data_IF_137655505762
#
_entry.id   IF_137655505762
#
_cell.length_a   1.000
_cell.length_b   1.000
_cell.length_c   1.000
_cell.angle_alpha   90.00
_cell.angle_beta   90.00
_cell.angle_gamma   90.00
#
_symmetry.space_group_name_H-M   'P 1'
#
loop_
_entity.id
_entity.type
_entity.pdbx_description
1 polymer ?
#
# COMPACT_ATOMS: atom_id res chain seq x y z
N UNK A 1 21.30 -0.22 12.29
CA UNK A 1 20.12 -0.73 11.10
C UNK A 1 20.38 -2.12 11.27
N UNK A 2 18.77 -2.27 10.98
CA UNK A 2 18.63 -4.01 10.95
C UNK A 2 19.21 -4.03 9.17
N UNK A 3 19.68 -5.27 9.49
CA UNK A 3 20.21 -5.09 7.63
C UNK A 3 18.32 -5.35 6.90
N UNK A 4 17.17 -5.30 7.21
CA UNK A 4 15.95 -4.64 6.74
C UNK A 4 16.25 -3.97 6.15
N UNK A 5 16.47 -2.74 7.10
CA UNK A 5 16.51 -1.22 6.81
C UNK A 5 17.71 -0.97 5.85
N UNK A 6 18.57 -1.35 5.86
CA UNK A 6 19.56 -0.99 5.23
C UNK A 6 19.11 -1.90 3.35
N UNK A 7 18.88 -2.56 3.59
CA UNK A 7 18.02 -3.57 2.43
C UNK A 7 16.87 -2.57 1.41
N UNK A 8 15.70 -2.28 2.50
CA UNK A 8 14.53 -1.22 1.94
C UNK A 8 15.72 0.23 1.59
N UNK A 9 16.55 0.71 2.13
CA UNK A 9 17.22 1.94 2.05
C UNK A 9 17.58 1.77 0.19
N UNK A 10 18.25 0.86 0.57
CA UNK A 10 19.30 0.60 -1.12
C UNK A 10 17.94 0.31 -1.99
N UNK A 11 16.79 -0.43 -1.80
CA UNK A 11 15.63 -0.97 -2.61
C UNK A 11 14.94 0.30 -3.04
N UNK A 12 14.54 1.17 -2.33
CA UNK A 12 13.97 2.18 -2.28
C UNK A 12 14.80 3.30 -2.90
N UNK A 13 16.09 3.32 -3.13
CA UNK A 13 16.94 4.55 -3.68
C UNK A 13 17.05 4.13 -5.27
N UNK A 14 16.19 2.79 -5.69
CA UNK A 14 16.81 2.17 -6.84
C UNK A 14 15.31 2.91 -7.57
N UNK A 15 14.05 3.22 -7.14
CA UNK A 15 12.87 3.30 -7.71
C UNK A 15 12.97 4.62 -8.34
N UNK A 16 12.16 5.07 -9.82
CA UNK A 16 12.20 6.13 -10.55
C UNK A 16 12.21 7.50 -9.41
N UNK A 17 12.45 8.37 -9.44
CA UNK A 17 12.11 9.90 -9.46
C UNK A 17 11.48 10.63 -10.20
N UNK A 18 11.26 10.05 -11.40
CA UNK A 18 10.34 11.05 -11.92
C UNK A 18 8.58 11.13 -11.64
N UNK A 19 8.28 11.99 -12.00
CA UNK A 19 6.63 11.88 -11.87
C UNK A 19 5.48 10.64 -12.01
N UNK A 20 4.36 10.54 -11.33
CA UNK A 20 3.46 9.52 -11.80
C UNK A 20 3.00 9.08 -10.56
N UNK A 21 3.06 7.77 -10.86
CA UNK A 21 1.63 6.96 -10.00
C UNK A 21 2.64 5.55 -9.49
N UNK A 22 2.35 5.63 -8.15
CA UNK A 22 2.55 4.41 -7.38
C UNK A 22 1.85 3.77 -7.34
N UNK A 23 2.34 2.47 -6.68
CA UNK A 23 1.35 1.77 -5.30
C UNK A 23 2.33 0.46 -4.28
N UNK A 24 1.96 0.76 -3.04
CA UNK A 24 2.50 0.10 -2.34
C UNK A 24 2.03 -1.38 -2.44
N UNK A 25 2.35 -2.46 -2.31
CA UNK A 25 2.00 -3.54 -2.22
C UNK A 25 2.46 -5.05 -1.30
N UNK A 26 1.29 -5.59 -0.90
CA UNK A 26 1.78 -6.70 0.59
C UNK A 26 2.55 -7.64 -0.23
N UNK A 27 2.83 -8.49 1.22
CA UNK A 27 3.81 -9.74 1.04
C UNK A 27 3.80 -10.62 -0.19
N UNK A 28 2.03 -10.98 -1.17
CA UNK A 28 2.21 -11.79 -2.15
C UNK A 28 1.89 -10.69 -3.45
N UNK A 29 2.75 -9.30 -3.11
CA UNK A 29 2.83 -8.38 -4.74
C UNK A 29 1.42 -7.58 -5.38
N UNK A 30 0.70 -7.83 -4.44
CA UNK A 30 -0.98 -7.16 -4.87
C UNK A 30 -1.08 -5.70 -3.78
N UNK A 31 -1.55 -5.20 -4.34
CA UNK A 31 -1.61 -3.60 -4.20
C UNK A 31 -2.46 -3.16 -3.07
N UNK A 32 -1.89 -2.64 -1.90
CA UNK A 32 -3.01 -2.31 -1.11
C UNK A 32 -3.01 -0.92 -0.79
N UNK A 33 -2.02 0.69 -1.47
CA UNK A 33 -2.88 1.62 -1.50
C UNK A 33 -1.99 1.81 -3.05
N UNK A 34 -2.46 2.78 -3.51
CA UNK A 34 -2.09 3.72 -4.76
C UNK A 34 -1.70 5.00 -4.31
N UNK A 35 -1.16 5.92 -5.12
CA UNK A 35 -0.52 7.37 -4.75
C UNK A 35 -0.10 8.16 -6.15
N UNK A 36 -0.38 9.29 -6.26
CA UNK A 36 0.37 10.14 -7.25
C UNK A 36 1.99 10.74 -6.46
N UNK A 37 2.43 11.09 -7.43
CA UNK A 37 3.34 12.22 -6.91
C UNK A 37 3.66 13.24 -8.04
N UNK A 38 3.73 14.57 -7.91
CA UNK A 38 4.41 15.49 -9.01
C UNK A 38 6.17 15.89 -8.53
N UNK A 39 6.25 15.44 -7.96
CA UNK A 39 7.82 15.68 -6.88
C UNK A 39 8.40 14.65 -7.05
N UNK A 40 8.46 13.35 -7.99
CA UNK A 40 9.13 12.43 -7.74
C UNK A 40 8.51 10.94 -6.81
N UNK A 41 8.13 9.89 -7.47
CA UNK A 41 7.93 8.96 -7.15
C UNK A 41 8.83 8.10 -6.41
N UNK A 42 10.20 8.08 -6.14
CA UNK A 42 11.17 7.62 -5.60
C UNK A 42 11.14 8.89 -4.12
N UNK A 43 10.50 9.80 -3.92
CA UNK A 43 10.46 10.69 -2.66
C UNK A 43 9.36 10.54 -2.16
N UNK A 44 8.45 10.64 -3.04
CA UNK A 44 7.36 10.02 -1.84
C UNK A 44 7.10 8.72 -1.31
N UNK A 45 7.64 7.78 -2.06
CA UNK A 45 7.43 6.23 -1.50
C UNK A 45 8.59 5.85 -0.36
N UNK A 46 9.71 6.85 -0.30
CA UNK A 46 10.92 6.82 0.91
C UNK A 46 9.80 7.72 1.53
N UNK A 47 9.41 8.51 2.13
CA UNK A 47 8.37 9.49 2.77
C UNK A 47 7.61 8.29 3.82
N UNK A 48 6.95 7.42 3.14
CA UNK A 48 5.47 6.76 3.05
C UNK A 48 6.61 5.86 4.47
N UNK A 49 7.53 4.91 3.51
CA UNK A 49 8.34 3.81 4.26
C UNK A 49 9.09 4.09 5.32
N UNK A 50 9.64 5.29 5.60
CA UNK A 50 10.22 5.52 6.45
C UNK A 50 10.24 6.76 7.33
N UNK A 51 8.70 7.69 7.46
CA UNK A 51 8.02 8.37 8.01
C UNK A 51 7.32 8.09 9.15
N UNK A 52 6.88 8.08 10.70
CA UNK A 52 5.97 7.77 10.73
C UNK A 52 4.77 8.91 10.88
N UNK A 53 5.26 10.39 10.22
CA UNK A 53 4.58 11.25 10.25
C UNK A 53 4.05 11.48 8.72
N UNK A 54 4.02 10.53 8.14
CA UNK A 54 3.65 9.84 6.69
C UNK A 54 1.88 9.92 6.71
N UNK A 55 0.86 11.09 6.38
CA UNK A 55 -0.35 10.70 6.85
C UNK A 55 -0.89 9.22 6.30
N UNK A 56 -0.76 8.49 5.57
CA UNK A 56 -1.08 6.64 5.53
C UNK A 56 -0.42 6.18 6.38
N UNK A 57 0.63 6.54 7.15
CA UNK A 57 0.78 5.69 8.30
C UNK A 57 0.43 6.42 10.14
N UNK A 58 0.66 7.75 9.99
CA UNK A 58 0.31 8.47 10.85
C UNK A 58 -1.72 7.85 11.38
N UNK A 59 -2.36 8.08 10.13
CA UNK A 59 -3.92 7.67 10.24
C UNK A 59 -3.73 6.29 10.39
N UNK A 60 -3.06 5.01 10.62
CA UNK A 60 -2.86 3.67 10.65
C UNK A 60 -3.52 3.25 9.50
N UNK A 61 -3.59 3.70 8.27
CA UNK A 61 -4.14 2.86 7.21
C UNK A 61 -3.42 1.88 6.31
N UNK A 62 -1.89 2.27 6.50
CA UNK A 62 -0.88 1.06 5.82
C UNK A 62 -0.01 0.94 7.41
N UNK A 63 0.19 -0.67 7.06
CA UNK A 63 1.20 -1.43 7.97
C UNK A 63 2.61 -1.18 7.03
N UNK A 64 3.28 -0.60 7.51
CA UNK A 64 4.68 -1.28 6.80
C UNK A 64 5.07 -1.82 6.99
N UNK A 65 4.86 -2.50 7.33
CA UNK A 65 5.47 -4.58 7.71
C UNK A 65 5.04 -5.33 6.58
N UNK A 66 3.96 -4.99 6.09
CA UNK A 66 3.04 -5.58 5.09
C UNK A 66 3.81 -5.00 3.37
N UNK A 67 4.42 -4.36 3.40
CA UNK A 67 4.76 -3.30 2.13
C UNK A 67 5.92 -4.01 1.94
N UNK A 68 5.60 -5.14 0.74
CA UNK A 68 6.81 -5.45 0.16
C UNK A 68 7.59 -5.29 -1.21
N UNK A 69 6.45 -4.80 -1.93
CA UNK A 69 6.80 -4.55 -3.15
C UNK A 69 6.56 -2.83 -3.10
N UNK A 70 6.96 -2.12 -4.37
CA UNK A 70 6.50 -0.89 -4.75
C UNK A 70 6.38 -1.03 -6.58
N UNK A 71 4.91 -0.62 -7.28
CA UNK A 71 4.85 -0.32 -8.32
C UNK A 71 4.59 0.80 -8.86
N UNK A 72 5.54 1.32 -9.88
CA UNK A 72 5.58 2.52 -10.10
C UNK A 72 4.83 2.64 -11.76
N UNK A 73 4.31 3.61 -12.25
CA UNK A 73 3.66 4.14 -13.48
C UNK A 73 4.91 5.39 -13.61
N UNK A 74 5.72 5.78 -14.56
CA UNK A 74 5.66 7.28 -15.19
C UNK A 74 4.90 7.15 -15.82
N UNK A 75 4.09 8.97 -15.55
CA UNK A 75 3.71 9.81 -15.86
C UNK A 75 3.65 10.91 -15.86
N UNK A 76 3.65 11.75 -17.01
CA UNK A 76 4.03 13.06 -16.87
C UNK A 76 2.95 13.91 -17.00
N UNK A 77 2.57 15.13 -16.49
CA UNK A 77 1.03 15.88 -16.60
C UNK A 77 0.69 15.98 -15.24
N UNK A 78 -0.41 16.28 -14.80
CA UNK A 78 -1.13 16.56 -13.55
C UNK A 78 -2.26 15.73 -13.71
N UNK A 79 -3.19 16.31 -14.84
CA UNK A 79 -4.13 15.25 -15.70
C UNK A 79 -3.95 13.60 -15.77
N UNK A 80 -2.88 13.73 -16.72
CA UNK A 80 -2.41 12.41 -16.83
C UNK A 80 -2.04 11.22 -15.64
N UNK A 81 -1.66 11.88 -14.68
CA UNK A 81 -1.72 11.20 -13.59
C UNK A 81 -2.36 10.69 -12.80
N UNK A 82 -3.38 12.36 -12.64
CA UNK A 82 -4.79 11.71 -12.07
C UNK A 82 -5.40 10.60 -12.79
N UNK A 83 -5.45 10.71 -13.89
CA UNK A 83 -5.78 9.60 -14.77
C UNK A 83 -5.32 8.30 -14.59
N UNK A 84 -4.13 8.36 -14.51
CA UNK A 84 -3.76 6.86 -14.61
C UNK A 84 -4.21 6.15 -13.00
N UNK A 85 -4.09 7.51 -11.88
CA UNK A 85 -4.15 7.00 -10.53
C UNK A 85 -5.48 6.53 -10.12
N UNK A 86 -6.59 7.04 -11.10
CA UNK A 86 -7.65 6.27 -10.95
C UNK A 86 -8.04 5.47 -11.36
N UNK A 87 -7.22 4.93 -12.59
CA UNK A 87 -7.44 3.71 -13.20
C UNK A 87 -6.47 2.41 -12.92
N UNK A 88 -5.17 2.94 -12.01
CA UNK A 88 -4.60 1.85 -11.58
C UNK A 88 -5.79 1.32 -9.90
N UNK A 89 -6.00 2.46 -9.09
CA UNK A 89 -6.81 2.40 -7.91
C UNK A 89 -8.45 1.33 -8.54
N UNK A 90 -9.25 1.97 -9.45
CA UNK A 90 -10.16 1.19 -9.70
C UNK A 90 -9.83 -0.40 -10.04
N UNK A 91 -8.90 -0.93 -11.06
CA UNK A 91 -8.51 -2.17 -11.22
C UNK A 91 -8.65 -2.61 -9.91
N UNK A 92 -7.54 -1.99 -9.28
CA UNK A 92 -6.91 -3.11 -7.68
C UNK A 92 -8.16 -3.07 -6.66
N UNK A 93 -8.53 -2.46 -6.37
CA UNK A 93 -9.79 -1.71 -5.80
C UNK A 93 -10.79 -2.96 -5.77
N UNK A 94 -10.94 -2.92 -7.30
CA UNK A 94 -12.39 -4.70 -8.08
C UNK A 94 -11.89 -6.00 -7.12
N UNK A 95 -10.14 -6.13 -7.11
CA UNK A 95 -9.71 -7.15 -7.20
C UNK A 95 -9.71 -7.32 -5.70
N UNK A 96 -9.00 -6.36 -4.65
CA UNK A 96 -9.24 -6.70 -3.34
C UNK A 96 -9.42 -5.05 -2.79
N UNK A 97 -10.38 -4.61 -2.06
CA UNK A 97 -10.20 -3.04 -1.59
C UNK A 97 -9.02 -2.76 -1.31
N UNK A 98 -8.39 -1.61 -1.74
CA UNK A 98 -7.22 -0.67 -1.35
C UNK A 98 -7.84 -0.01 -0.19
N UNK A 99 -6.52 0.50 1.24
CA UNK A 99 -6.98 1.20 2.07
C UNK A 99 -7.02 3.17 1.92
N UNK A 100 -6.62 3.07 0.49
CA UNK A 100 -6.72 4.37 -0.19
C UNK A 100 -7.95 4.91 0.50
N UNK A 101 -8.12 6.15 1.03
CA UNK A 101 -9.39 7.21 1.40
C UNK A 101 -10.44 7.04 0.05
N UNK A 102 -11.49 8.08 0.39
CA UNK A 102 -12.45 8.47 -0.48
C UNK A 102 -12.58 8.07 -1.91
N UNK A 103 -13.68 7.03 -2.32
CA UNK A 103 -13.49 6.58 -4.07
C UNK A 103 -12.73 7.29 -4.80
N UNK A 104 -11.71 7.00 -5.37
CA UNK A 104 -10.99 7.80 -6.66
C UNK A 104 -11.65 7.35 -8.05
N UNK A 105 -12.59 6.44 -7.66
CA UNK A 105 -13.17 5.65 -9.09
C UNK A 105 -14.74 6.09 -9.15
N UNK A 106 -14.63 7.24 -9.74
CA UNK A 106 -15.61 7.63 -10.46
C UNK A 106 -15.69 7.06 -11.92
N UNK A 107 -15.17 6.63 -11.94
CA UNK A 107 -14.68 5.68 -13.13
C UNK A 107 -16.00 4.24 -13.46
N UNK A 108 -17.36 4.24 -14.17
CA UNK A 108 -17.99 2.89 -14.46
C UNK A 108 -16.72 1.90 -15.57
N UNK A 109 -16.67 0.85 -15.07
CA UNK A 109 -15.52 -0.05 -16.07
C UNK A 109 -14.43 0.77 -16.33
N UNK A 110 -13.05 1.19 -15.48
CA UNK A 110 -12.05 1.92 -16.57
C UNK A 110 -11.02 0.63 -16.72
N UNK A 111 -10.77 0.83 -18.24
CA UNK A 111 -9.30 -0.51 -18.90
C UNK A 111 -8.34 -0.47 -17.97
N UNK A 112 -8.10 -1.73 -18.07
CA UNK A 112 -6.89 -2.27 -16.72
C UNK A 112 -5.98 -1.76 -17.11
N UNK A 113 -4.98 -0.94 -16.27
CA UNK A 113 -4.12 -0.17 -16.08
C UNK A 113 -2.77 -0.85 -16.94
N UNK A 114 -1.76 -0.09 -17.50
CA UNK A 114 -0.37 -1.08 -18.21
C UNK A 114 -0.23 -1.70 -17.48
N UNK A 115 1.38 -2.62 -17.49
CA UNK A 115 1.85 -2.97 -16.66
C UNK A 115 2.86 -1.97 -15.89
N UNK A 116 3.20 -1.74 -14.79
CA UNK A 116 4.34 -0.84 -14.77
C UNK A 116 5.31 -0.71 -15.07
N UNK A 117 5.97 0.55 -15.00
CA UNK A 117 7.50 0.22 -15.51
C UNK A 117 8.25 -0.11 -14.72
N UNK A 118 8.30 -0.11 -13.48
CA UNK A 118 9.03 -0.59 -12.28
C UNK A 118 8.58 -1.12 -11.44
N UNK A 119 8.82 -2.41 -10.84
CA UNK A 119 8.53 -3.39 -9.86
C UNK A 119 9.62 -3.52 -8.76
N UNK A 120 9.60 -2.85 -7.78
CA UNK A 120 10.68 -2.93 -6.59
C UNK A 120 10.04 -3.83 -5.35
N UNK A 121 11.31 -4.94 -5.01
CA UNK A 121 11.11 -5.17 -3.57
C UNK A 121 11.71 -4.61 -2.84
N UNK A 122 11.30 -4.41 -1.57
CA UNK A 122 11.58 -3.35 -0.43
C UNK A 122 11.66 -3.81 0.60
N UNK A 123 11.87 -5.51 1.03
CA UNK A 123 12.59 -6.44 2.13
C UNK A 123 12.94 -7.46 1.35
N UNK A 124 14.25 -7.81 2.16
CA UNK A 124 14.55 -9.14 1.46
C UNK A 124 13.62 -10.16 1.71
N UNK A 125 14.12 -10.87 0.71
CA UNK A 125 13.36 -12.36 0.05
C UNK A 125 12.88 -13.24 1.56
N UNK A 126 13.93 -13.76 2.21
CA UNK A 126 13.83 -14.52 3.04
C UNK A 126 13.23 -13.93 4.28
N UNK A 127 12.78 -12.81 4.34
CA UNK A 127 12.08 -11.73 5.31
C UNK A 127 10.60 -11.99 4.89
N UNK A 128 10.65 -11.56 3.63
CA UNK A 128 9.20 -11.72 3.24
C UNK A 128 8.50 -12.91 3.39
N UNK A 129 9.14 -14.08 2.89
CA UNK A 129 9.03 -15.54 2.99
C UNK A 129 8.05 -15.80 4.62
N UNK A 130 9.30 -15.04 5.08
CA UNK A 130 9.04 -15.58 6.83
C UNK A 130 7.55 -14.40 7.47
N UNK A 131 7.69 -13.40 6.74
CA UNK A 131 6.42 -12.53 6.99
C UNK A 131 5.36 -13.05 6.44
N UNK A 132 5.02 -14.24 5.46
CA UNK A 132 4.02 -14.87 4.96
C UNK A 132 3.39 -15.72 5.98
N UNK A 133 3.94 -16.11 6.47
CA UNK A 133 3.52 -17.43 7.65
C UNK A 133 2.34 -17.09 8.29
N UNK A 134 1.15 -18.08 7.45
CA UNK A 134 -0.05 -17.57 8.72
C UNK A 134 -0.04 -17.04 9.80
N UNK A 135 0.68 -18.01 10.95
CA UNK A 135 0.38 -17.56 12.19
C UNK A 135 1.17 -15.90 12.21
N UNK A 136 1.72 -15.41 11.61
CA UNK A 136 2.57 -14.19 12.14
C UNK A 136 1.77 -13.32 10.96
N UNK A 137 0.99 -13.25 9.75
CA UNK A 137 0.70 -12.05 8.95
C UNK A 137 -0.82 -12.46 9.76
N UNK A 138 -1.90 -13.33 9.89
CA UNK A 138 -2.57 -12.92 10.68
C UNK A 138 -2.42 -12.16 12.02
N UNK A 139 -1.62 -12.48 13.14
CA UNK A 139 -1.42 -11.87 14.64
C UNK A 139 -1.20 -10.37 14.17
N UNK A 140 -0.47 -10.40 12.87
CA UNK A 140 -0.12 -8.70 12.25
C UNK A 140 -1.15 -8.00 11.76
N UNK A 141 -1.90 -8.69 11.03
CA UNK A 141 -2.95 -7.95 11.21
C UNK A 141 -4.12 -7.69 11.55
N UNK A 142 -4.37 -8.37 12.99
CA UNK A 142 -5.48 -8.42 13.97
C UNK A 142 -4.80 -7.19 14.60
N UNK A 143 -3.46 -7.06 14.90
CA UNK A 143 -3.14 -6.32 15.99
C UNK A 143 -2.68 -4.68 14.86
N UNK A 144 -2.98 -4.40 13.78
CA UNK A 144 -3.11 -3.42 12.65
C UNK A 144 -4.49 -3.22 12.42
N UNK A 145 -5.26 -3.84 12.47
CA UNK A 145 -7.10 -4.08 12.77
C UNK A 145 -7.37 -2.91 14.06
N UNK A 146 -6.81 -3.95 14.76
CA UNK A 146 -7.09 -3.05 16.37
C UNK A 146 -6.63 -1.77 16.70
N UNK A 147 -5.41 -1.46 16.31
CA UNK A 147 -4.37 -0.34 16.41
C UNK A 147 -5.75 0.79 15.50
N UNK A 148 -6.20 0.78 14.40
CA UNK A 148 -6.98 1.64 13.33
C UNK A 148 -8.29 1.50 13.90
N UNK A 149 -9.00 0.67 14.48
CA UNK A 149 -10.26 0.60 15.55
C UNK A 149 -10.09 1.52 16.30
N UNK A 150 -8.86 1.46 17.58
CA UNK A 150 -8.34 2.64 18.24
C UNK A 150 -8.30 4.11 18.14
N UNK A 151 -7.46 4.34 17.07
CA UNK A 151 -6.81 5.21 16.59
C UNK A 151 -8.86 5.99 15.94
N UNK A 152 -9.91 5.32 15.31
CA UNK A 152 -11.17 6.30 15.09
C UNK A 152 -11.63 6.37 15.94
N UNK A 153 -11.67 5.94 17.07
CA UNK A 153 -12.28 6.22 18.17
C UNK A 153 -11.71 7.08 18.73
N UNK A 154 -10.46 6.79 19.25
CA UNK A 154 -9.97 8.39 20.40
C UNK A 154 -9.48 9.53 19.74
N UNK A 155 -9.30 9.06 18.12
CA UNK A 155 -8.35 10.62 17.57
C UNK A 155 -9.16 11.01 16.60
N UNK A 156 -9.40 10.00 15.46
CA UNK A 156 -10.28 10.46 14.11
C UNK A 156 -11.36 9.87 13.67
N UNK A 157 -12.46 10.13 13.58
CA UNK A 157 -13.60 9.42 12.45
C UNK A 157 -13.47 10.05 11.17
N UNK A 158 -13.06 9.16 10.10
CA UNK A 158 -13.19 10.02 8.81
C UNK A 158 -13.77 8.91 8.00
N UNK A 159 -14.56 9.04 7.07
CA UNK A 159 -15.19 8.05 5.64
C UNK A 159 -13.61 7.28 5.43
N UNK A 160 -12.84 7.88 5.18
CA UNK A 160 -11.37 7.40 4.10
C UNK A 160 -10.90 6.34 5.30
N UNK A 161 -10.92 6.18 6.57
CA UNK A 161 -10.79 5.63 7.86
C UNK A 161 -10.93 4.30 7.67
N UNK A 162 -12.83 4.60 7.80
CA UNK A 162 -13.69 3.50 8.00
C UNK A 162 -13.71 2.83 6.02
N UNK A 163 -13.49 3.12 5.22
CA UNK A 163 -13.19 2.19 4.55
C UNK A 163 -11.63 1.83 4.37
N UNK A 164 -10.67 2.30 4.53
CA UNK A 164 -9.41 1.28 4.80
C UNK A 164 -9.89 -0.16 6.00
N UNK A 165 -10.48 0.45 6.99
CA UNK A 165 -10.59 -0.31 8.01
C UNK A 165 -11.40 -1.82 7.53
N UNK A 166 -12.39 -1.26 6.82
CA UNK A 166 -13.17 -2.05 6.07
C UNK A 166 -12.39 -3.30 4.74
N UNK A 167 -11.32 -2.46 4.58
CA UNK A 167 -10.16 -3.10 3.59
C UNK A 167 -9.25 -4.01 4.39
N UNK A 168 -8.86 -3.76 5.37
CA UNK A 168 -7.91 -4.41 6.38
C UNK A 168 -9.16 -5.25 7.15
N UNK A 169 -10.16 -5.50 7.13
CA UNK A 169 -11.20 -6.26 7.72
C UNK A 169 -11.75 -7.79 6.48
N UNK A 170 -11.13 -6.84 5.62
CA UNK A 170 -11.52 -8.32 4.07
C UNK A 170 -10.09 -8.95 4.25
N UNK A 171 -8.79 -8.23 4.49
CA UNK A 171 -7.64 -9.70 4.35
C UNK A 171 -7.65 -9.96 5.97
N UNK A 172 -8.02 -9.59 7.02
CA UNK A 172 -8.12 -9.99 8.03
C UNK A 172 -9.12 -11.30 7.84
N UNK A 173 -10.12 -11.24 7.22
CA UNK A 173 -10.96 -12.87 6.83
C UNK A 173 -9.95 -13.92 6.26
N UNK A 174 -9.18 -13.20 5.02
CA UNK A 174 -8.35 -13.90 4.09
C UNK A 174 -7.28 -14.64 4.95
N UNK A 175 -6.99 -13.61 5.81
CA UNK A 175 -5.60 -14.50 6.62
C UNK A 175 -6.04 -15.50 8.17
N UNK A 176 -7.18 -15.22 8.20
CA UNK A 176 -8.16 -16.26 9.37
C UNK A 176 -8.10 -17.19 8.48
N UNK A 177 -9.10 -17.47 7.06
CA UNK A 177 -8.84 -18.77 6.56
C UNK A 177 -7.49 -19.21 6.70
N UNK A 178 -6.73 -18.67 5.34
CA UNK A 178 -5.21 -19.34 5.17
C UNK A 178 -4.80 -19.98 6.40
N UNK A 179 -5.25 -19.75 8.03
CA UNK A 179 -4.58 -19.56 8.89
C UNK A 179 -5.41 -21.04 9.21
N UNK A 180 -6.14 -21.42 9.73
CA UNK A 180 -7.29 -22.44 9.63
C UNK A 180 -6.72 -24.13 8.48
N UNK A 181 -6.07 -23.97 7.54
CA UNK A 181 -6.02 -24.31 6.60
C UNK A 181 -4.49 -24.86 6.32
#
# INVERSE_FOLDING_TARGET
MSGDQAFRKTAVAGLTDATGVYALCDLDGQPIYVGQSTDGIRSRVRRHLTSARSDVIANRQIDVWEVAFVRAWKVTGTDAITAMERRVFAHFDAILPLMNGAGLSDMFDPPAPPDPDQTVQVIPEAERLLRLAPDRRLTRQIAQYDRLVDYILTVKNAPHLRKSLDAHFSRLVRYHQMFLT
#
